data_IF_673637019437
#
_entry.id   IF_673637019437
#
_cell.length_a   1.000
_cell.length_b   1.000
_cell.length_c   1.000
_cell.angle_alpha   90.00
_cell.angle_beta   90.00
_cell.angle_gamma   90.00
#
_symmetry.space_group_name_H-M   'P 1'
#
loop_
_entity.id
_entity.type
_entity.pdbx_description
1 polymer ?
#
# COMPACT_ATOMS: atom_id res chain seq x y z
N UNK A 1 13.30 44.81 -29.19
CA UNK A 1 12.39 44.50 -27.90
C UNK A 1 11.39 43.49 -28.56
N UNK A 2 11.35 41.93 -28.67
CA UNK A 2 10.30 41.12 -29.24
C UNK A 2 9.34 40.75 -28.25
N UNK A 3 8.40 41.57 -28.41
CA UNK A 3 7.08 40.57 -27.73
C UNK A 3 6.80 39.11 -28.13
N UNK A 4 7.72 38.38 -27.45
CA UNK A 4 7.00 36.86 -27.58
C UNK A 4 5.79 36.56 -25.99
N UNK A 5 4.86 37.11 -26.18
CA UNK A 5 3.99 37.06 -25.18
C UNK A 5 2.80 36.88 -25.85
N UNK A 6 2.33 35.31 -25.63
CA UNK A 6 0.62 35.37 -25.56
C UNK A 6 -0.20 34.34 -26.06
N UNK A 7 0.73 33.04 -26.60
CA UNK A 7 -0.07 31.82 -26.42
C UNK A 7 0.84 31.07 -25.63
N UNK A 8 -0.37 30.95 -24.49
CA UNK A 8 0.38 29.81 -23.42
C UNK A 8 -0.33 28.25 -24.17
N UNK A 9 0.85 27.44 -24.90
CA UNK A 9 0.58 26.44 -25.31
C UNK A 9 -0.21 25.59 -24.78
N UNK A 10 -1.44 25.65 -24.54
CA UNK A 10 -2.89 24.61 -24.06
C UNK A 10 -1.98 22.79 -23.95
N UNK A 11 -0.89 22.51 -25.11
CA UNK A 11 -0.83 21.24 -25.01
C UNK A 11 0.63 21.46 -24.14
N UNK A 12 1.30 22.14 -23.67
CA UNK A 12 2.46 22.33 -22.72
C UNK A 12 1.86 22.41 -21.28
N UNK A 13 0.20 23.13 -21.21
CA UNK A 13 -0.02 23.34 -19.92
C UNK A 13 -0.69 22.07 -19.60
N UNK A 14 -1.44 21.37 -20.46
CA UNK A 14 -2.11 19.98 -20.24
C UNK A 14 -1.21 18.61 -20.16
N UNK A 15 -0.15 18.70 -20.66
CA UNK A 15 1.59 17.79 -20.43
C UNK A 15 2.26 18.49 -19.41
N UNK A 16 1.64 19.57 -18.70
CA UNK A 16 2.51 19.23 -17.38
C UNK A 16 1.32 18.79 -16.26
N UNK A 17 0.07 19.07 -16.29
CA UNK A 17 -1.03 18.26 -15.76
C UNK A 17 -1.10 17.13 -15.33
N UNK A 18 -1.12 16.50 -16.90
CA UNK A 18 -1.15 14.95 -17.02
C UNK A 18 0.33 13.87 -16.10
N UNK A 19 1.53 14.95 -15.81
CA UNK A 19 2.78 14.45 -16.01
C UNK A 19 2.67 14.90 -13.85
N UNK A 20 2.02 16.32 -13.64
CA UNK A 20 1.45 16.07 -12.31
C UNK A 20 1.12 14.78 -11.50
N UNK A 21 -0.47 14.31 -12.46
CA UNK A 21 -1.09 13.31 -12.03
C UNK A 21 -0.15 12.02 -11.86
N UNK A 22 0.45 11.64 -13.15
CA UNK A 22 1.36 10.72 -12.63
C UNK A 22 1.92 10.33 -11.80
N UNK A 23 2.95 11.55 -11.40
CA UNK A 23 3.69 11.90 -10.16
C UNK A 23 3.00 11.74 -8.53
N UNK A 24 1.76 12.10 -8.58
CA UNK A 24 0.69 11.68 -7.17
C UNK A 24 1.56 10.20 -6.70
N UNK A 25 1.61 10.32 -5.58
CA UNK A 25 1.68 9.20 -4.65
C UNK A 25 0.63 7.85 -4.57
N UNK A 26 -0.26 8.57 -5.12
CA UNK A 26 -1.93 7.87 -5.51
C UNK A 26 -1.54 6.59 -6.66
N UNK A 27 -1.05 7.83 -7.32
CA UNK A 27 -0.66 7.16 -8.99
C UNK A 27 0.25 5.57 -8.90
N UNK A 28 1.09 6.70 -8.44
CA UNK A 28 2.31 5.68 -7.90
C UNK A 28 2.27 4.18 -6.98
N UNK A 29 1.51 4.40 -6.35
CA UNK A 29 0.90 2.93 -5.50
C UNK A 29 -0.58 2.20 -6.62
N UNK A 30 -0.75 3.04 -7.19
CA UNK A 30 -2.00 2.01 -7.94
C UNK A 30 -0.77 1.51 -8.81
N UNK A 31 0.20 1.88 -9.05
CA UNK A 31 1.03 1.58 -10.63
C UNK A 31 1.56 0.40 -10.18
N UNK A 32 2.24 0.08 -8.73
CA UNK A 32 2.54 -0.96 -7.97
C UNK A 32 2.07 -1.83 -7.64
N UNK A 33 1.10 -1.63 -7.58
CA UNK A 33 -0.45 -2.72 -7.23
C UNK A 33 -0.49 -3.44 -8.79
N UNK A 34 -0.69 -2.51 -9.64
CA UNK A 34 -0.92 -3.46 -10.27
C UNK A 34 0.01 -4.09 -11.13
N UNK A 35 1.30 -3.66 -11.22
CA UNK A 35 2.66 -4.37 -11.29
C UNK A 35 2.22 -5.35 -10.76
N UNK A 36 2.64 -5.42 -9.40
CA UNK A 36 2.73 -6.93 -8.79
C UNK A 36 0.98 -7.45 -9.08
N UNK A 37 0.50 -7.62 -8.88
CA UNK A 37 -1.56 -8.20 -9.32
C UNK A 37 -0.45 -9.03 -10.53
N UNK A 38 -0.28 -8.57 -11.98
CA UNK A 38 -0.22 -8.96 -13.14
C UNK A 38 0.96 -10.20 -12.50
N UNK A 39 2.18 -9.75 -12.42
CA UNK A 39 3.14 -10.93 -11.95
C UNK A 39 2.70 -11.92 -10.94
N UNK A 40 2.20 -11.42 -10.02
CA UNK A 40 1.87 -12.48 -8.66
C UNK A 40 0.74 -13.50 -9.49
N UNK A 41 0.02 -12.98 -10.65
CA UNK A 41 -0.99 -13.69 -11.47
C UNK A 41 -0.44 -14.37 -12.63
N UNK A 42 0.76 -14.06 -13.06
CA UNK A 42 1.47 -14.88 -13.94
C UNK A 42 1.99 -16.10 -13.44
N UNK A 43 2.94 -15.69 -12.22
CA UNK A 43 3.92 -17.30 -11.18
C UNK A 43 3.03 -18.25 -10.84
N UNK A 44 1.75 -17.47 -10.21
CA UNK A 44 0.87 -18.75 -9.71
C UNK A 44 -0.59 -18.67 -10.29
N UNK A 45 -1.25 -20.04 -10.85
CA UNK A 45 -2.57 -19.95 -11.11
C UNK A 45 -3.69 -19.29 -10.23
N UNK A 46 -2.81 -19.91 -8.81
CA UNK A 46 -3.68 -19.27 -7.39
C UNK A 46 -4.23 -18.05 -6.83
N UNK A 47 -3.44 -17.24 -7.34
CA UNK A 47 -3.20 -16.06 -6.88
C UNK A 47 -3.99 -15.12 -6.67
N UNK A 48 -4.95 -14.89 -7.37
CA UNK A 48 -6.47 -14.78 -7.89
C UNK A 48 -7.49 -15.50 -7.30
N UNK A 49 -7.37 -16.94 -7.36
CA UNK A 49 -8.38 -17.37 -6.43
C UNK A 49 -9.15 -17.49 -5.45
N UNK A 50 -10.43 -17.17 -5.41
CA UNK A 50 -11.10 -16.74 -4.84
C UNK A 50 -10.88 -17.36 -3.42
N UNK A 51 -10.56 -18.46 -2.96
CA UNK A 51 -10.61 -19.19 -1.45
C UNK A 51 -8.84 -18.45 -1.02
N UNK A 52 -8.05 -18.66 -2.12
CA UNK A 52 -6.67 -18.10 -1.84
C UNK A 52 -6.92 -16.67 -1.56
N UNK A 53 -7.74 -15.77 -2.19
CA UNK A 53 -7.66 -14.34 -1.48
C UNK A 53 -8.14 -14.20 -0.03
N UNK A 54 -9.38 -15.13 0.03
CA UNK A 54 -9.95 -14.63 1.23
C UNK A 54 -9.24 -15.35 2.23
N UNK A 55 -8.64 -16.50 2.09
CA UNK A 55 -7.43 -17.33 3.38
C UNK A 55 -6.24 -15.93 3.57
N UNK A 56 -5.63 -15.27 2.53
CA UNK A 56 -4.48 -14.35 2.62
C UNK A 56 -5.32 -13.20 3.16
N UNK A 57 -6.27 -13.13 3.01
CA UNK A 57 -6.87 -11.52 3.63
C UNK A 57 -7.22 -11.93 5.15
N UNK A 58 -7.94 -12.84 5.62
CA UNK A 58 -7.93 -13.51 6.99
C UNK A 58 -6.88 -13.54 7.60
N UNK A 59 -5.03 -13.77 7.24
CA UNK A 59 -4.30 -13.80 8.01
C UNK A 59 -3.75 -12.55 7.77
N UNK A 60 -3.84 -11.47 7.03
CA UNK A 60 -3.07 -10.32 6.92
C UNK A 60 -4.00 -9.40 8.22
N UNK A 61 -5.47 -9.53 8.15
CA UNK A 61 -6.49 -8.61 8.85
C UNK A 61 -5.99 -9.43 10.12
N UNK A 62 -5.95 -10.24 11.03
CA UNK A 62 -5.09 -10.09 12.37
C UNK A 62 -3.71 -9.61 12.52
N UNK A 63 -2.96 -9.14 11.61
CA UNK A 63 -1.90 -8.10 11.71
C UNK A 63 -2.24 -6.90 12.16
N UNK A 64 -3.13 -6.19 11.16
CA UNK A 64 -3.45 -5.22 10.63
C UNK A 64 -4.70 -4.45 11.51
N UNK A 65 -5.50 -5.27 12.37
CA UNK A 65 -5.90 -5.36 13.49
C UNK A 65 -4.89 -5.16 15.07
N UNK A 66 -4.44 -5.42 15.28
CA UNK A 66 -2.55 -5.07 16.02
C UNK A 66 -2.07 -4.37 15.35
N UNK A 67 -1.94 -3.62 14.57
CA UNK A 67 -1.16 -2.57 13.79
C UNK A 67 -1.67 -1.27 14.21
N UNK A 68 -3.12 -1.30 14.18
CA UNK A 68 -4.14 0.09 14.35
C UNK A 68 -3.77 0.50 15.74
N UNK A 69 -4.44 -0.36 17.12
CA UNK A 69 -3.88 0.07 18.34
C UNK A 69 -2.26 0.75 18.61
N UNK A 70 -1.32 -0.14 17.87
CA UNK A 70 -0.09 0.20 18.37
C UNK A 70 0.25 1.60 17.80
N UNK A 71 -0.14 2.13 16.36
CA UNK A 71 0.61 2.87 16.06
C UNK A 71 -0.34 4.75 16.51
N UNK A 72 -1.66 4.06 17.62
CA UNK A 72 -1.55 5.65 18.74
C UNK A 72 -0.61 5.40 19.65
N UNK A 73 -0.03 4.14 20.40
CA UNK A 73 0.97 4.34 21.26
C UNK A 73 2.21 4.35 20.86
N UNK A 74 2.31 3.91 19.63
CA UNK A 74 3.93 5.22 18.38
C UNK A 74 3.71 6.80 18.57
N UNK A 75 2.70 6.89 18.46
CA UNK A 75 1.94 8.30 18.21
C UNK A 75 2.37 9.23 19.59
N UNK A 76 1.71 8.55 20.57
CA UNK A 76 2.14 9.00 22.11
C UNK A 76 3.53 8.86 22.56
N UNK A 77 4.65 8.93 21.81
CA UNK A 77 6.01 8.52 21.93
C UNK A 77 6.50 7.11 23.04
N UNK A 78 5.53 6.04 23.28
CA UNK A 78 5.66 4.90 24.18
C UNK A 78 5.88 3.75 22.52
N UNK A 79 6.72 2.91 22.86
CA UNK A 79 7.29 1.73 21.95
C UNK A 79 6.71 0.33 22.91
N UNK A 80 5.19 -0.27 22.87
CA UNK A 80 4.63 -1.31 23.53
C UNK A 80 4.99 -2.52 22.52
N UNK A 81 6.37 -2.93 23.55
CA UNK A 81 7.00 -4.35 22.84
C UNK A 81 6.19 -5.57 23.80
N UNK A 82 5.55 -5.49 24.31
CA UNK A 82 4.45 -6.15 25.55
C UNK A 82 3.70 -7.21 24.15
N UNK A 83 2.64 -6.13 23.80
CA UNK A 83 1.84 -7.06 22.38
C UNK A 83 2.71 -8.06 21.51
N UNK A 84 3.77 -7.74 21.11
CA UNK A 84 4.48 -8.87 20.68
C UNK A 84 4.80 -10.13 21.22
N UNK A 85 5.56 -9.90 22.74
CA UNK A 85 5.85 -10.85 23.36
C UNK A 85 4.26 -11.84 23.84
N UNK A 86 3.01 -11.03 23.79
CA UNK A 86 2.19 -11.73 24.07
C UNK A 86 1.62 -13.10 22.86
N UNK A 87 1.74 -11.93 21.77
CA UNK A 87 1.10 -13.11 20.52
C UNK A 87 2.45 -14.13 20.46
N UNK A 88 3.85 -13.97 20.23
CA UNK A 88 4.65 -14.90 20.40
C UNK A 88 4.34 -16.41 21.55
N UNK A 89 4.32 -15.68 22.85
CA UNK A 89 3.74 -17.07 23.91
C UNK A 89 2.79 -17.13 23.17
N UNK A 90 1.69 -16.75 22.60
CA UNK A 90 0.07 -17.75 23.04
C UNK A 90 0.10 -18.50 21.02
N UNK A 91 0.70 -18.05 20.80
CA UNK A 91 0.93 -18.83 19.84
C UNK A 91 2.04 -19.98 19.59
N UNK A 92 2.94 -20.07 20.06
CA UNK A 92 3.38 -21.42 20.70
C UNK A 92 2.40 -22.20 21.54
N UNK A 93 1.98 -21.65 22.34
CA UNK A 93 0.67 -22.62 22.87
C UNK A 93 -0.59 -23.11 22.10
N UNK A 94 -0.91 -22.16 21.23
CA UNK A 94 -1.76 -23.05 20.52
C UNK A 94 -1.45 -23.81 19.08
N UNK A 95 -0.30 -24.13 19.18
CA UNK A 95 0.30 -24.83 18.09
C UNK A 95 1.38 -25.84 18.77
N UNK A 96 1.04 -26.31 20.16
CA UNK A 96 1.82 -27.40 20.98
C UNK A 96 0.37 -28.42 21.03
#
# INVERSE_FOLDING_TARGET
MNKENGVLDIKKIRKISLLNIIWQWETILLFILIMVAIINSNLSPYFLDYTNLMNTTFNFIEKAIIALPMIFVIICGDIDISVASIIALSSVFMGM
#
